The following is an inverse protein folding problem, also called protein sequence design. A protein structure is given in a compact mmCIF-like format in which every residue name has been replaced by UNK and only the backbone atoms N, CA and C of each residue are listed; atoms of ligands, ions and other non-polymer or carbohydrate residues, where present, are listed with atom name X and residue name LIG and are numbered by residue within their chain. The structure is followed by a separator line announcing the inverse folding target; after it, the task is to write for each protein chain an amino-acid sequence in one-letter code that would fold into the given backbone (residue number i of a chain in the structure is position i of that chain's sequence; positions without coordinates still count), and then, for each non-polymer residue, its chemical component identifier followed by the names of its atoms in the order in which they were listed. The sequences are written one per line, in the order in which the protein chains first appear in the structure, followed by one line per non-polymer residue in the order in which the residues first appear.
data_IF_146057015255
#
_entry.id   IF_146057015255
#
_cell.length_a   1.000
_cell.length_b   1.000
_cell.length_c   1.000
_cell.angle_alpha   90.00
_cell.angle_beta   90.00
_cell.angle_gamma   90.00
#
_symmetry.space_group_name_H-M   'P 1'
#
loop_
_entity.id
_entity.type
_entity.pdbx_description
1 polymer ?
#
# COMPACT_ATOMS: atom_id res chain seq x y z
N UNK A 1 12.24 7.60 3.82
CA UNK A 1 11.13 7.43 2.75
C UNK A 1 9.55 6.78 3.77
N UNK A 2 8.88 8.00 3.62
CA UNK A 2 7.49 7.72 4.48
C UNK A 2 7.08 6.08 3.67
N UNK A 3 6.67 5.36 4.65
CA UNK A 3 6.09 4.11 4.54
C UNK A 3 4.31 4.78 4.61
N UNK A 4 3.85 4.88 3.34
CA UNK A 4 2.43 5.36 3.34
C UNK A 4 1.78 4.18 3.60
N UNK A 5 1.00 4.71 4.58
CA UNK A 5 0.14 3.72 5.86
C UNK A 5 -0.63 3.06 4.65
N UNK A 6 -0.38 1.60 4.61
CA UNK A 6 -1.29 0.68 3.82
C UNK A 6 -2.74 0.27 4.76
N UNK A 7 -3.76 0.39 3.96
CA UNK A 7 -4.98 0.38 4.59
C UNK A 7 -5.08 -0.79 5.59
N UNK A 8 -5.02 -0.54 6.71
CA UNK A 8 -5.55 -1.72 7.54
C UNK A 8 -6.77 -2.69 7.11
N UNK A 9 -7.28 -2.74 5.69
CA UNK A 9 -8.09 -3.09 5.23
C UNK A 9 -7.49 -4.19 4.30
N UNK A 10 -7.97 -5.67 4.02
CA UNK A 10 -7.73 -6.54 2.95
C UNK A 10 -9.30 -7.52 2.44
N UNK A 11 -9.32 -7.50 1.64
CA UNK A 11 -10.43 -8.75 1.13
C UNK A 11 -10.20 -9.97 1.59
N UNK A 12 -11.18 -10.67 2.18
CA UNK A 12 -11.34 -12.01 2.24
C UNK A 12 -12.92 -12.63 2.09
N UNK A 13 -12.66 -14.11 1.65
CA UNK A 13 -14.09 -14.94 1.69
C UNK A 13 -14.83 -14.75 3.03
N UNK A 14 -16.22 -14.61 2.18
CA UNK A 14 -17.05 -14.59 3.50
C UNK A 14 -17.39 -16.16 4.20
N UNK A 15 -17.42 -16.50 3.42
CA UNK A 15 -17.58 -18.12 3.74
C UNK A 15 -15.98 -18.91 4.03
N UNK A 16 -15.18 -18.08 4.46
CA UNK A 16 -13.80 -19.20 5.07
C UNK A 16 -13.85 -19.52 5.78
N UNK A 17 -14.43 -19.76 6.97
CA UNK A 17 -14.73 -21.20 7.65
C UNK A 17 -15.64 -22.21 7.21
N UNK A 18 -15.87 -22.14 5.78
CA UNK A 18 -16.74 -23.54 5.07
C UNK A 18 -16.03 -24.07 3.84
N UNK A 19 -14.45 -23.43 4.16
CA UNK A 19 -13.45 -24.06 3.38
C UNK A 19 -13.07 -25.40 3.82
N UNK A 20 -13.39 -26.75 3.48
CA UNK A 20 -12.51 -27.72 3.50
C UNK A 20 -11.87 -28.13 4.54
N UNK A 21 -10.54 -27.13 4.68
CA UNK A 21 -9.14 -27.22 5.06
C UNK A 21 -8.93 -26.40 6.33
N UNK A 22 -10.07 -25.31 6.46
CA UNK A 22 -10.63 -24.48 7.52
C UNK A 22 -11.40 -25.29 8.29
N UNK A 23 -12.34 -26.43 7.91
CA UNK A 23 -13.15 -27.44 8.72
C UNK A 23 -11.73 -28.54 9.29
N UNK A 24 -11.71 -28.81 8.52
CA UNK A 24 -10.74 -29.70 9.14
C UNK A 24 -9.68 -28.99 10.48
N UNK A 25 -9.09 -27.83 10.15
CA UNK A 25 -8.52 -27.22 11.05
C UNK A 25 -9.49 -26.91 12.21
N UNK A 26 -10.62 -26.34 12.29
CA UNK A 26 -11.66 -26.35 13.74
C UNK A 26 -12.37 -27.90 14.22
N UNK A 27 -12.30 -28.74 13.60
CA UNK A 27 -12.55 -30.02 13.98
C UNK A 27 -10.96 -30.75 14.80
N UNK A 28 -10.00 -30.28 14.18
CA UNK A 28 -8.69 -30.67 15.21
C UNK A 28 -8.43 -29.94 16.35
N UNK A 29 -7.97 -28.80 16.15
CA UNK A 29 -7.93 -27.35 16.98
C UNK A 29 -8.83 -26.88 17.59
N UNK A 30 -10.52 -26.83 17.11
CA UNK A 30 -11.05 -26.09 17.78
C UNK A 30 -11.01 -24.21 16.68
N UNK A 31 -11.46 -23.64 17.57
CA UNK A 31 -11.55 -21.96 17.19
C UNK A 31 -10.28 -21.31 17.14
N UNK A 32 -9.33 -21.91 18.40
CA UNK A 32 -7.94 -21.52 18.54
C UNK A 32 -7.22 -21.65 17.02
N UNK A 33 -7.59 -22.95 16.76
CA UNK A 33 -6.44 -22.89 15.08
C UNK A 33 -7.38 -21.88 14.25
N UNK A 34 -8.45 -21.91 14.25
CA UNK A 34 -8.80 -20.97 13.06
C UNK A 34 -8.28 -19.49 13.75
N UNK A 35 -8.24 -19.35 14.79
CA UNK A 35 -7.59 -17.80 15.48
C UNK A 35 -5.84 -17.92 14.98
N UNK A 36 -5.21 -18.35 14.86
CA UNK A 36 -3.92 -18.84 14.89
C UNK A 36 -3.67 -19.05 13.33
N UNK A 37 -5.20 -19.27 12.16
CA UNK A 37 -4.76 -19.31 11.06
C UNK A 37 -5.13 -17.51 10.52
N UNK A 38 -5.98 -16.93 11.50
CA UNK A 38 -5.95 -15.71 10.92
C UNK A 38 -4.82 -14.95 11.36
N UNK A 39 -4.04 -14.88 12.81
CA UNK A 39 -3.18 -14.08 12.38
C UNK A 39 -1.86 -14.20 12.00
N UNK A 40 -1.92 -15.38 11.40
CA UNK A 40 -0.92 -16.03 10.01
C UNK A 40 -1.02 -15.36 9.42
N UNK A 41 -2.21 -14.97 8.91
CA UNK A 41 -2.58 -14.34 7.28
C UNK A 41 -2.65 -12.62 7.66
N UNK A 42 -3.20 -12.18 8.60
CA UNK A 42 -2.84 -10.91 8.70
C UNK A 42 -1.45 -10.17 8.93
N UNK A 43 -0.37 -11.13 9.89
CA UNK A 43 1.42 -11.38 9.48
C UNK A 43 1.69 -11.31 8.46
N UNK A 44 1.24 -12.19 7.27
CA UNK A 44 1.54 -12.58 5.88
C UNK A 44 0.99 -11.02 5.46
N UNK A 45 -0.28 -10.79 5.60
CA UNK A 45 -0.44 -9.30 4.75
C UNK A 45 0.33 -7.84 4.91
N UNK A 46 1.27 -7.89 6.20
CA UNK A 46 1.93 -6.73 6.66
C UNK A 46 3.14 -6.85 6.30
N UNK A 47 3.53 -8.26 5.52
CA UNK A 47 4.67 -8.71 5.28
C UNK A 47 5.26 -7.98 3.60
N UNK A 48 6.83 -7.98 3.56
CA UNK A 48 6.56 -8.12 1.79
C UNK A 48 6.45 -8.85 1.41
N UNK A 49 6.11 -9.19 0.00
CA UNK A 49 5.92 -10.01 -0.64
C UNK A 49 5.08 -11.40 -0.32
N UNK A 50 4.39 -10.99 0.64
CA UNK A 50 3.23 -11.73 1.79
C UNK A 50 4.44 -13.74 2.14
N UNK A 51 5.25 -13.06 2.29
CA UNK A 51 6.28 -14.38 3.28
C UNK A 51 6.82 -14.18 4.46
N UNK A 52 6.38 -15.25 5.05
CA UNK A 52 7.10 -15.11 6.63
C UNK A 52 8.10 -16.36 7.06
N UNK A 53 9.11 -15.57 7.57
CA UNK A 53 10.27 -17.01 7.80
C UNK A 53 9.85 -18.02 8.91
N UNK A 54 10.35 -18.91 8.26
CA UNK A 54 9.86 -20.37 9.97
C UNK A 54 10.68 -20.17 11.26
N UNK A 55 11.40 -20.22 11.19
CA UNK A 55 12.56 -19.55 12.35
C UNK A 55 12.01 -19.00 13.38
N UNK A 56 10.78 -17.75 12.64
CA UNK A 56 9.94 -16.72 13.64
C UNK A 56 8.75 -17.43 14.32
N UNK A 57 8.55 -18.18 13.70
CA UNK A 57 7.33 -18.93 14.31
C UNK A 57 6.63 -18.44 16.24
N UNK A 58 7.82 -19.28 16.58
CA UNK A 58 8.02 -19.06 17.97
C UNK A 58 8.08 -17.50 18.86
N UNK A 59 8.20 -17.06 18.04
CA UNK A 59 8.44 -15.02 18.03
C UNK A 59 6.09 -14.69 18.04
N UNK A 60 5.70 -15.19 17.32
CA UNK A 60 4.56 -15.19 16.97
C UNK A 60 3.59 -16.12 18.29
N UNK A 61 4.01 -17.54 18.43
CA UNK A 61 3.79 -18.03 19.29
C UNK A 61 3.55 -17.54 20.94
N UNK A 62 4.75 -17.13 21.11
CA UNK A 62 4.71 -15.84 22.04
C UNK A 62 3.90 -14.78 22.21
N UNK A 63 3.70 -14.25 21.21
CA UNK A 63 3.45 -12.45 21.17
C UNK A 63 1.81 -13.12 21.35
N UNK A 64 0.90 -14.06 20.45
CA UNK A 64 -0.66 -14.63 21.01
C UNK A 64 -1.04 -15.27 21.89
N UNK A 65 0.62 -16.15 23.09
CA UNK A 65 0.03 -16.60 23.80
C UNK A 65 -0.57 -17.87 23.59
N UNK A 66 0.03 -18.70 22.34
CA UNK A 66 -0.01 -20.08 22.39
C UNK A 66 1.28 -20.57 21.98
N UNK A 67 1.61 -21.96 21.58
CA UNK A 67 2.22 -22.86 21.86
C UNK A 67 2.93 -22.74 19.94
N UNK A 68 4.54 -22.85 20.01
CA UNK A 68 4.90 -23.10 18.93
C UNK A 68 4.05 -24.20 18.33
N UNK A 69 4.42 -25.59 18.72
CA UNK A 69 3.78 -26.71 18.32
C UNK A 69 2.47 -26.54 17.34
N UNK A 70 1.51 -25.52 17.84
CA UNK A 70 0.00 -25.41 17.21
C UNK A 70 0.14 -24.29 16.35
N UNK A 71 1.08 -23.60 16.26
CA UNK A 71 1.80 -22.80 15.13
C UNK A 71 2.31 -23.37 14.02
N UNK A 72 3.20 -24.36 14.14
CA UNK A 72 3.58 -25.11 13.65
C UNK A 72 2.89 -26.29 12.39
N UNK A 73 1.76 -27.01 13.28
CA UNK A 73 0.98 -27.57 12.98
C UNK A 73 0.06 -26.64 11.98
N UNK A 74 -0.78 -25.47 12.23
CA UNK A 74 -1.69 -24.64 11.85
C UNK A 74 -0.79 -24.46 9.72
N UNK A 75 0.68 -24.27 10.68
CA UNK A 75 1.12 -23.68 9.10
C UNK A 75 1.36 -24.97 8.20
N UNK A 76 1.92 -26.52 8.65
CA UNK A 76 2.11 -27.17 7.75
C UNK A 76 1.14 -28.75 7.45
N UNK A 77 0.30 -28.49 8.39
CA UNK A 77 -0.91 -29.94 8.42
C UNK A 77 -2.26 -29.35 7.73
N UNK A 78 -2.41 -28.60 7.55
CA UNK A 78 -3.59 -27.99 6.69
C UNK A 78 -3.93 -27.93 5.22
N UNK A 79 -2.72 -27.74 4.67
CA UNK A 79 -2.44 -27.62 3.43
C UNK A 79 -2.67 -26.13 3.12
N UNK A 80 -3.06 -25.15 4.36
CA UNK A 80 -3.86 -23.48 4.03
C UNK A 80 -2.35 -22.45 3.89
N UNK A 81 -1.14 -23.14 4.03
CA UNK A 81 0.03 -22.39 3.42
C UNK A 81 1.10 -23.33 2.75
N UNK A 82 2.10 -22.52 1.64
CA UNK A 82 2.92 -23.04 1.43
C UNK A 82 4.47 -22.83 1.61
N UNK A 83 5.23 -24.04 2.24
CA UNK A 83 6.40 -23.72 2.43
C UNK A 83 7.59 -23.89 1.40
N UNK A 84 8.39 -22.56 1.20
CA UNK A 84 9.46 -22.41 0.16
C UNK A 84 10.82 -22.36 0.87
N UNK A 85 11.89 -23.26 0.54
CA UNK A 85 13.32 -23.54 0.57
C UNK A 85 13.20 -24.10 1.98
N UNK A 86 12.21 -24.58 2.84
CA UNK A 86 12.27 -24.63 4.40
C UNK A 86 12.45 -23.65 5.27
N UNK A 87 12.18 -22.66 4.84
CA UNK A 87 12.94 -20.73 5.00
C UNK A 87 11.82 -20.52 5.13
N UNK A 88 10.76 -20.24 4.53
CA UNK A 88 9.26 -19.07 4.26
C UNK A 88 8.06 -20.48 4.08
N UNK A 89 7.02 -19.20 4.54
CA UNK A 89 5.88 -20.01 4.12
C UNK A 89 5.10 -18.42 3.75
N UNK A 90 4.47 -18.77 2.66
CA UNK A 90 3.21 -18.09 2.67
C UNK A 90 1.52 -18.61 2.24
N UNK A 91 0.91 -17.84 1.95
CA UNK A 91 -0.55 -18.34 1.58
C UNK A 91 -1.03 -18.04 -0.24
N UNK A 92 -1.16 -19.35 -0.79
CA UNK A 92 -1.64 -18.51 -2.55
C UNK A 92 -2.96 -17.99 -2.34
N UNK A 93 -4.34 -18.52 -1.42
CA UNK A 93 -5.22 -17.62 -1.46
C UNK A 93 -4.84 -15.66 -1.14
N UNK A 94 -4.32 -16.10 0.05
CA UNK A 94 -3.97 -14.65 0.01
C UNK A 94 -2.97 -13.84 -0.98
N UNK A 95 -2.05 -14.08 -1.56
CA UNK A 95 -1.50 -13.87 -2.70
C UNK A 95 -2.43 -13.44 -3.75
N UNK A 96 -3.35 -14.07 -4.62
CA UNK A 96 -4.35 -13.97 -5.22
C UNK A 96 -5.51 -12.93 -4.79
N UNK A 97 -5.60 -12.64 -3.59
CA UNK A 97 -6.41 -12.07 -3.18
C UNK A 97 -6.07 -10.45 -3.32
N UNK A 98 -4.54 -10.15 -3.17
CA UNK A 98 -3.84 -9.27 -3.08
C UNK A 98 -3.29 -8.52 -4.25
N UNK A 99 -3.61 -9.86 -5.27
CA UNK A 99 -2.93 -8.66 -6.87
C UNK A 99 -3.64 -7.94 -7.34
N UNK A 100 -4.97 -7.92 -7.19
CA UNK A 100 -5.58 -6.31 -7.71
C UNK A 100 -4.99 -4.90 -6.63
N UNK A 101 -4.82 -4.99 -5.50
CA UNK A 101 -3.99 -4.09 -4.85
C UNK A 101 -2.45 -3.48 -5.51
N UNK A 102 -1.85 -4.84 -5.59
CA UNK A 102 -0.75 -4.96 -5.85
C UNK A 102 -0.89 -4.07 -7.40
N UNK A 103 -0.95 -4.42 -8.50
CA UNK A 103 -1.43 -4.29 -9.65
C UNK A 103 -2.09 -2.34 -9.48
N UNK A 104 -2.94 -1.82 -8.69
CA UNK A 104 -3.25 -0.77 -8.11
C UNK A 104 -2.43 0.02 -8.12
N UNK A 105 -0.99 -0.23 -7.38
CA UNK A 105 0.03 0.21 -6.46
C UNK A 105 1.66 0.47 -7.41
N UNK A 106 1.35 -0.05 -8.26
CA UNK A 106 2.10 -0.32 -9.44
C UNK A 106 1.72 0.68 -10.76
N UNK A 107 0.57 0.64 -11.26
CA UNK A 107 0.03 1.87 -11.79
C UNK A 107 0.24 2.87 -11.14
N UNK A 108 0.06 3.30 -10.14
CA UNK A 108 0.19 4.47 -9.25
C UNK A 108 1.67 4.98 -9.53
N UNK A 109 2.45 4.14 -9.34
CA UNK A 109 3.77 4.43 -9.49
C UNK A 109 4.48 5.11 -10.77
N UNK A 110 3.76 4.01 -11.62
CA UNK A 110 4.02 4.44 -13.42
C UNK A 110 3.46 5.72 -13.49
N UNK A 111 2.19 6.02 -13.17
CA UNK A 111 1.79 7.47 -13.31
C UNK A 111 2.43 8.49 -12.87
N UNK A 112 2.93 8.43 -11.16
CA UNK A 112 3.50 9.26 -10.76
C UNK A 112 4.88 9.85 -11.47
N UNK A 113 5.62 8.08 -11.81
CA UNK A 113 7.03 9.18 -12.52
C UNK A 113 7.03 9.17 -14.25
N UNK A 114 5.76 9.42 -14.98
CA UNK A 114 5.15 9.59 -16.24
C UNK A 114 4.76 11.10 -15.61
N UNK A 115 4.14 11.37 -14.76
CA UNK A 115 3.61 12.72 -14.38
C UNK A 115 5.34 13.69 -14.03
N UNK A 116 5.98 13.33 -13.45
CA UNK A 116 7.23 13.75 -12.83
C UNK A 116 7.78 14.19 -14.18
N UNK A 117 8.21 13.26 -15.23
CA UNK A 117 9.10 13.18 -15.83
C UNK A 117 8.18 14.68 -17.27
N UNK A 118 6.94 14.25 -17.72
CA UNK A 118 6.18 15.39 -18.12
C UNK A 118 6.32 17.10 -17.25
N UNK A 119 6.44 17.10 -16.29
CA UNK A 119 6.56 18.49 -15.59
C UNK A 119 8.21 18.54 -15.62
N UNK A 120 9.20 18.13 -15.65
CA UNK A 120 10.83 18.03 -16.15
C UNK A 120 10.59 19.15 -17.56
N UNK A 121 10.41 18.02 -18.32
CA UNK A 121 10.33 18.59 -19.94
C UNK A 121 9.19 19.95 -20.39
N UNK A 122 8.52 20.01 -19.51
CA UNK A 122 7.64 21.50 -18.97
C UNK A 122 8.58 22.66 -18.58
N UNK A 123 8.98 22.51 -17.57
CA UNK A 123 10.09 23.36 -17.05
C UNK A 123 11.57 23.40 -18.04
N UNK A 124 11.99 22.20 -18.38
CA UNK A 124 13.16 22.86 -19.41
C UNK A 124 12.65 23.63 -20.72
N UNK A 125 11.50 23.06 -21.21
CA UNK A 125 11.19 24.29 -22.11
C UNK A 125 10.42 25.41 -22.03
N UNK A 126 10.15 25.61 -20.65
CA UNK A 126 10.24 26.96 -20.33
C UNK A 126 10.87 27.26 -20.08
N UNK A 127 12.32 27.10 -19.76
CA UNK A 127 13.92 27.63 -19.16
C UNK A 127 14.53 27.94 -20.39
N UNK A 128 14.32 27.59 -21.73
CA UNK A 128 14.57 27.73 -23.15
C UNK A 128 13.95 28.80 -23.55
N UNK A 129 12.37 28.60 -23.63
CA UNK A 129 11.91 29.79 -23.89
C UNK A 129 12.51 30.80 -23.49
N UNK A 130 12.64 31.36 -22.18
CA UNK A 130 12.84 31.92 -21.36
C UNK A 130 14.60 32.91 -22.01
N UNK A 131 15.60 31.96 -21.52
CA UNK A 131 16.75 31.98 -22.44
C UNK A 131 16.51 32.53 -24.31
N UNK A 132 16.30 32.22 -24.87
CA UNK A 132 15.89 32.78 -25.93
C UNK A 132 15.05 34.69 -25.84
N UNK A 133 14.30 34.27 -25.20
CA UNK A 133 13.67 35.74 -25.03
C UNK A 133 14.63 36.57 -24.15
N UNK A 134 15.56 36.14 -23.10
CA UNK A 134 16.66 37.58 -23.21
C UNK A 134 17.65 37.75 -23.71
N UNK A 135 18.28 36.62 -24.48
CA UNK A 135 18.99 36.80 -26.00
C UNK A 135 18.60 37.95 -26.92
N UNK A 136 17.26 37.88 -27.67
CA UNK A 136 16.50 38.76 -28.67
C UNK A 136 16.29 39.99 -27.38
N UNK A 137 16.49 40.48 -26.64
CA UNK A 137 16.02 41.63 -25.96
C UNK A 137 17.54 42.41 -25.48
N UNK A 138 18.86 42.23 -26.37
CA UNK A 138 20.23 42.75 -25.92
C UNK A 138 20.48 43.97 -27.06
N UNK A 139 19.16 44.82 -27.76
CA UNK A 139 19.33 45.51 -28.34
C UNK A 139 18.10 47.17 -28.04
N UNK A 140 17.42 46.45 -27.37
CA UNK A 140 16.84 47.79 -26.93
C UNK A 140 16.43 48.30 -26.21
N UNK A 141 17.03 49.33 -24.96
CA UNK A 141 17.20 50.12 -23.84
C UNK A 141 15.35 50.04 -23.32
N UNK A 142 15.38 49.82 -22.04
CA UNK A 142 14.03 49.53 -21.50
C UNK A 142 13.98 50.21 -20.41
N UNK A 143 12.65 51.37 -20.58
CA UNK A 143 12.44 52.35 -19.02
C UNK A 143 12.43 51.87 -18.30
N UNK A 144 12.73 52.09 -17.03
CA UNK A 144 12.31 51.61 -15.51
C UNK A 144 10.78 52.30 -15.40
N UNK A 145 10.06 51.06 -15.47
CA UNK A 145 8.57 51.51 -15.08
C UNK A 145 8.35 50.91 -13.39
N UNK A 146 8.53 51.48 -12.36
CA UNK A 146 8.38 50.67 -10.86
C UNK A 146 6.34 51.27 -11.62
N UNK A 147 6.16 50.01 -10.46
CA UNK A 147 5.38 50.25 -10.20
C UNK A 147 4.71 48.93 -9.25
N UNK A 148 5.34 48.82 -7.69
CA UNK A 148 4.13 47.62 -6.87
C UNK A 148 3.35 48.03 -6.37
N UNK A 149 2.67 47.37 -6.80
CA UNK A 149 0.95 47.17 -6.16
C UNK A 149 0.74 45.70 -5.56
N UNK A 150 0.85 45.36 -4.47
CA UNK A 150 0.59 44.03 -3.64
C UNK A 150 -0.94 44.57 -3.99
N UNK A 151 -1.86 43.22 -4.58
CA UNK A 151 -3.57 44.20 -4.15
C UNK A 151 -3.92 42.13 -3.40
N UNK A 152 -3.77 42.28 -2.40
CA UNK A 152 -4.73 41.47 -1.24
C UNK A 152 -5.96 42.36 -1.35
N UNK A 153 -6.80 41.43 -1.79
CA UNK A 153 -8.38 41.73 -1.44
C UNK A 153 -9.24 40.56 -1.73
N UNK A 154 -9.59 40.26 0.20
CA UNK A 154 -10.12 39.18 0.29
C UNK A 154 -11.93 39.33 0.11
N UNK A 155 -12.60 38.35 -0.25
CA UNK A 155 -13.69 38.20 0.35
C UNK A 155 -14.25 37.09 0.58
N UNK A 156 -14.67 36.44 1.58
CA UNK A 156 -15.59 35.67 2.27
C UNK A 156 -16.58 34.28 1.34
N UNK A 157 -16.41 33.06 1.94
CA UNK A 157 -17.46 32.01 2.23
C UNK A 157 -18.73 32.15 1.67
N UNK A 158 -19.41 31.46 1.25
CA UNK A 158 -20.87 30.25 1.53
C UNK A 158 -20.56 29.48 1.25
N UNK A 159 -21.30 28.79 2.91
CA UNK A 159 -21.30 27.08 3.06
C UNK A 159 -22.70 26.93 2.27
N UNK A 160 -22.70 25.71 1.68
CA UNK A 160 -23.57 25.30 1.39
C UNK A 160 -24.09 23.41 2.47
N UNK A 161 -24.75 23.98 3.49
CA UNK A 161 -25.34 22.83 3.77
C UNK A 161 -26.05 21.95 3.62
N UNK A 162 -26.03 20.68 3.25
CA UNK A 162 -27.26 19.79 2.09
C UNK A 162 -27.88 19.10 3.13
N UNK A 163 -29.08 19.32 3.30
CA UNK A 163 -29.99 18.10 4.57
C UNK A 163 -30.14 16.72 3.67
N UNK A 164 -30.01 16.16 4.73
CA UNK A 164 -30.66 14.71 4.26
C UNK A 164 -31.99 14.89 4.50
N UNK A 165 -32.84 13.78 3.39
CA UNK A 165 -34.13 13.03 3.72
C UNK A 165 -34.09 12.07 4.65
#
# INVERSE_FOLDING_TARGET
MSQKVDSCYFSHDANAKDDFKIMLLIEEMGLEGYGIFWVLIETLREQQGYKYPIRLLSVIARKYNTTLAKVEAVVARYQLFVIEDDCFFYSKSLIRRMQPLERAREQRVIAGKISAAKKQIKIENQISQLKIDLSASDSIQRPLNECLTVVQQSKVKKSKVKKRK
#
